data_IF_521273665722
#
_entry.id   IF_521273665722
#
_cell.length_a   1.000
_cell.length_b   1.000
_cell.length_c   1.000
_cell.angle_alpha   90.00
_cell.angle_beta   90.00
_cell.angle_gamma   90.00
#
_symmetry.space_group_name_H-M   'P 1'
#
loop_
_entity.id
_entity.type
_entity.pdbx_description
1 polymer ?
#
# COMPACT_ATOMS: atom_id res chain seq x y z
N UNK A 1 5.18 24.88 -20.81
CA UNK A 1 5.96 24.30 -20.17
C UNK A 1 5.04 22.83 -20.90
N UNK A 2 5.84 21.42 -20.81
CA UNK A 2 5.04 20.56 -20.79
C UNK A 2 4.50 19.96 -19.39
N UNK A 3 3.64 20.45 -19.11
CA UNK A 3 3.15 20.29 -17.77
C UNK A 3 2.21 18.74 -17.60
N UNK A 4 2.89 17.96 -17.18
CA UNK A 4 2.22 16.38 -17.08
C UNK A 4 0.66 16.50 -16.82
N UNK A 5 0.29 15.62 -16.86
CA UNK A 5 -1.18 15.30 -16.57
C UNK A 5 -1.17 15.82 -15.10
N UNK A 6 -2.43 16.56 -14.66
CA UNK A 6 -2.22 17.59 -13.18
C UNK A 6 -2.82 16.40 -12.33
N UNK A 7 -1.46 15.85 -11.13
CA UNK A 7 -2.03 14.58 -10.29
C UNK A 7 -2.66 15.32 -9.48
N UNK A 8 -4.31 15.22 -9.70
CA UNK A 8 -5.03 16.42 -8.44
C UNK A 8 -5.25 15.39 -7.31
N UNK A 9 -5.28 14.06 -8.06
CA UNK A 9 -5.50 12.73 -7.05
C UNK A 9 -4.41 13.12 -5.61
N UNK A 10 -3.27 13.44 -6.26
CA UNK A 10 -2.12 13.83 -4.95
C UNK A 10 -1.84 15.15 -4.80
N UNK A 11 -2.81 16.04 -4.85
CA UNK A 11 -3.05 17.52 -4.40
C UNK A 11 -3.70 17.60 -2.61
N UNK A 12 -2.46 18.78 -2.47
CA UNK A 12 -3.58 19.05 -0.96
C UNK A 12 -4.77 20.15 -1.25
N UNK A 13 -5.53 19.77 -0.24
CA UNK A 13 -7.02 20.63 -0.97
C UNK A 13 -7.24 21.02 0.60
N UNK A 14 -7.73 22.79 0.96
CA UNK A 14 -8.36 22.87 1.60
C UNK A 14 -10.03 21.95 2.17
N UNK A 15 -10.26 21.68 3.08
CA UNK A 15 -11.67 20.97 3.51
C UNK A 15 -12.14 21.31 4.95
N UNK A 16 -13.13 22.15 5.14
CA UNK A 16 -13.65 22.29 6.69
C UNK A 16 -12.25 22.60 7.12
N UNK A 17 -12.17 24.09 6.97
CA UNK A 17 -10.25 24.71 7.32
C UNK A 17 -9.39 23.86 7.59
N UNK A 18 -9.34 22.99 6.88
CA UNK A 18 -7.91 21.83 7.12
C UNK A 18 -7.21 21.67 5.79
N UNK A 19 -6.40 21.71 5.47
CA UNK A 19 -5.21 21.63 4.21
C UNK A 19 -4.76 20.15 4.53
N UNK A 20 -5.44 19.31 3.54
CA UNK A 20 -4.25 17.81 3.48
C UNK A 20 -4.78 16.83 1.95
N UNK A 21 -4.49 16.02 1.87
CA UNK A 21 -3.95 14.87 0.59
C UNK A 21 -6.05 14.55 0.25
N UNK A 22 -6.95 15.04 0.58
CA UNK A 22 -8.25 14.97 0.44
C UNK A 22 -8.26 13.41 -0.41
N UNK A 23 -8.25 13.17 -1.65
CA UNK A 23 -7.98 11.92 -2.78
C UNK A 23 -6.77 10.96 -2.35
N UNK A 24 -5.59 10.93 -2.17
CA UNK A 24 -4.66 10.37 -2.81
C UNK A 24 -3.29 10.81 -1.53
N UNK A 25 -2.60 10.24 -0.90
CA UNK A 25 -1.74 10.59 -0.44
C UNK A 25 -0.08 10.35 -1.69
N UNK A 26 0.62 11.23 -1.13
CA UNK A 26 1.71 11.11 -1.95
C UNK A 26 2.95 9.76 -1.96
N UNK A 27 2.30 9.07 -1.64
CA UNK A 27 3.24 7.82 -1.15
C UNK A 27 2.83 6.27 -1.85
N UNK A 28 2.63 4.84 -1.51
CA UNK A 28 2.60 3.84 -1.66
C UNK A 28 1.55 3.10 -1.07
N UNK A 29 0.65 2.47 -1.32
CA UNK A 29 -0.79 2.12 -0.80
C UNK A 29 0.06 0.79 -0.48
N UNK A 30 -0.14 0.22 0.83
CA UNK A 30 0.40 -0.90 1.07
C UNK A 30 -0.85 -1.52 1.76
N UNK A 31 -1.64 -2.77 1.65
CA UNK A 31 -2.69 -3.08 2.25
C UNK A 31 -2.26 -4.26 3.20
N UNK A 32 -0.74 -4.91 3.47
CA UNK A 32 -0.05 -5.76 3.88
C UNK A 32 -0.88 -6.14 5.21
N UNK A 33 -1.09 -5.32 6.10
CA UNK A 33 -1.73 -5.72 7.10
C UNK A 33 -3.20 -5.69 7.48
N UNK A 34 -3.80 -6.12 6.28
CA UNK A 34 -5.50 -6.21 6.20
C UNK A 34 -5.33 -7.69 5.12
N UNK A 35 -4.02 -8.22 5.59
CA UNK A 35 -3.79 -9.10 5.02
C UNK A 35 -5.00 -10.44 5.15
N UNK A 36 -4.79 -10.53 7.02
CA UNK A 36 -5.68 -11.33 7.58
C UNK A 36 -7.02 -11.60 7.44
N UNK A 37 -8.14 -10.27 7.64
CA UNK A 37 -9.23 -9.49 6.91
C UNK A 37 -9.53 -9.74 5.54
N UNK A 38 -8.85 -9.47 4.72
CA UNK A 38 -8.91 -9.77 3.09
C UNK A 38 -8.88 -11.08 2.66
N UNK A 39 -8.48 -12.12 3.54
CA UNK A 39 -8.42 -13.56 3.36
C UNK A 39 -9.67 -13.99 3.82
N UNK A 40 -10.70 -13.05 4.72
CA UNK A 40 -11.74 -13.91 5.87
C UNK A 40 -12.76 -13.28 4.91
N UNK A 41 -13.21 -11.99 4.31
CA UNK A 41 -14.08 -11.73 3.27
C UNK A 41 -13.61 -12.71 2.30
N UNK A 42 -12.80 -13.46 2.21
CA UNK A 42 -12.91 -14.38 0.65
C UNK A 42 -12.05 -13.65 -0.29
N UNK A 43 -10.95 -12.71 -0.32
CA UNK A 43 -10.04 -12.10 -1.56
C UNK A 43 -9.47 -13.39 -2.07
N UNK A 44 -9.35 -13.76 -3.33
CA UNK A 44 -9.13 -14.91 -3.89
C UNK A 44 -7.36 -14.55 -4.68
N UNK A 45 -7.12 -13.14 -5.52
CA UNK A 45 -6.31 -12.67 -5.78
C UNK A 45 -5.57 -11.06 -5.19
N UNK A 46 -4.54 -10.68 -5.27
CA UNK A 46 -3.85 -9.49 -4.92
C UNK A 46 -3.32 -9.10 -5.98
N UNK A 47 -3.36 -7.85 -6.17
CA UNK A 47 -2.92 -7.14 -7.32
C UNK A 47 -1.87 -6.26 -7.22
N UNK A 48 -0.57 -6.30 -7.41
CA UNK A 48 0.55 -5.08 -7.56
C UNK A 48 0.69 -4.29 -8.24
N UNK A 49 0.47 -3.16 -8.25
CA UNK A 49 0.76 -2.43 -9.28
C UNK A 49 2.18 -2.00 -9.57
N UNK A 50 2.89 -2.43 -10.89
CA UNK A 50 4.11 -1.76 -11.10
C UNK A 50 4.67 -1.25 -12.20
N UNK A 51 3.52 -0.54 -12.90
CA UNK A 51 3.76 0.46 -14.26
C UNK A 51 4.75 1.70 -13.90
N UNK A 52 5.65 1.77 -14.92
CA UNK A 52 6.56 2.73 -14.63
C UNK A 52 7.37 2.18 -13.61
N UNK A 53 7.84 1.03 -12.60
CA UNK A 53 8.63 0.47 -11.74
C UNK A 53 9.46 -0.43 -12.52
N UNK A 54 11.15 -0.45 -11.13
CA UNK A 54 11.46 -0.90 -12.13
C UNK A 54 11.24 -2.82 -12.00
N UNK A 55 12.14 -3.50 -12.89
CA UNK A 55 11.75 -4.82 -12.46
C UNK A 55 12.30 -5.43 -10.92
N UNK A 56 13.37 -4.50 -10.26
CA UNK A 56 13.49 -4.70 -8.73
C UNK A 56 12.72 -4.63 -8.07
N UNK A 57 12.03 -3.37 -8.33
CA UNK A 57 11.07 -3.08 -7.28
C UNK A 57 9.76 -4.43 -7.50
N UNK A 58 9.35 -4.86 -8.75
CA UNK A 58 7.89 -5.47 -8.72
C UNK A 58 8.25 -6.60 -8.33
N UNK A 59 9.97 -7.59 -8.18
CA UNK A 59 10.52 -8.68 -7.55
C UNK A 59 10.51 -8.68 -6.17
N UNK A 60 10.79 -7.53 -5.78
CA UNK A 60 10.42 -7.25 -4.44
C UNK A 60 9.17 -7.19 -3.50
N UNK A 61 8.83 -6.50 -4.08
CA UNK A 61 7.19 -6.35 -3.69
C UNK A 61 6.38 -7.82 -3.62
N UNK A 62 6.60 -8.66 -4.92
CA UNK A 62 5.98 -10.04 -4.88
C UNK A 62 6.39 -10.85 -4.33
N UNK A 63 7.78 -11.10 -3.57
CA UNK A 63 8.37 -11.41 -2.80
C UNK A 63 8.01 -11.26 -1.56
N UNK A 64 7.90 -10.28 -0.71
CA UNK A 64 7.62 -10.13 0.56
C UNK A 64 6.16 -10.16 0.43
N UNK A 65 4.72 -9.91 -0.31
CA UNK A 65 3.59 -10.61 -0.38
C UNK A 65 3.61 -12.07 -0.53
N UNK A 66 4.48 -12.37 -1.49
CA UNK A 66 4.27 -14.15 -1.34
C UNK A 66 4.64 -14.91 0.08
N UNK A 67 5.64 -14.21 0.62
CA UNK A 67 6.13 -14.44 1.68
C UNK A 67 4.91 -14.47 2.79
N UNK A 68 4.57 -13.34 3.02
CA UNK A 68 3.34 -12.91 3.73
C UNK A 68 2.08 -13.73 3.63
N UNK A 69 1.58 -13.80 2.36
CA UNK A 69 0.48 -15.23 2.03
C UNK A 69 1.00 -16.52 2.65
N UNK A 70 2.49 -16.91 1.86
CA UNK A 70 2.50 -18.25 2.20
C UNK A 70 2.23 -18.09 4.16
N UNK A 71 3.11 -17.15 4.66
CA UNK A 71 3.12 -17.54 6.27
C UNK A 71 1.51 -17.55 6.74
N UNK A 72 0.44 -16.85 5.97
CA UNK A 72 -0.88 -16.92 6.60
C UNK A 72 -1.84 -17.83 6.30
N UNK A 73 -1.13 -18.87 5.20
CA UNK A 73 -1.61 -19.92 4.78
C UNK A 73 -1.56 -21.48 5.93
N UNK A 74 -0.24 -21.14 6.42
CA UNK A 74 0.38 -21.82 7.20
C UNK A 74 -0.16 -21.76 8.58
N UNK A 75 -0.45 -20.68 8.89
CA UNK A 75 -1.09 -20.47 9.98
C UNK A 75 -1.88 -19.15 10.21
N UNK A 76 -3.05 -18.95 10.00
CA UNK A 76 -4.26 -17.89 9.92
C UNK A 76 -3.86 -17.43 11.50
N UNK A 77 -4.63 -18.29 12.72
CA UNK A 77 -4.13 -17.29 13.79
C UNK A 77 -3.12 -16.96 13.99
N UNK A 78 -2.05 -17.39 14.10
CA UNK A 78 -0.57 -16.99 14.17
C UNK A 78 -0.12 -16.00 13.29
N UNK A 79 -0.44 -15.70 12.41
CA UNK A 79 -0.55 -14.71 11.44
C UNK A 79 -0.26 -13.67 11.86
N UNK A 80 1.01 -12.76 11.73
CA UNK A 80 1.32 -11.29 11.95
C UNK A 80 2.55 -10.67 10.96
N UNK A 81 2.51 -9.30 10.96
CA UNK A 81 3.72 -8.98 9.52
C UNK A 81 4.37 -8.91 10.82
N UNK A 82 5.82 -9.27 9.72
CA UNK A 82 7.14 -9.18 10.50
C UNK A 82 7.43 -7.48 9.79
N UNK A 83 8.00 -7.26 10.78
CA UNK A 83 8.91 -5.85 10.36
C UNK A 83 9.91 -5.82 9.39
N UNK A 84 10.70 -7.06 9.46
CA UNK A 84 11.21 -7.11 7.99
C UNK A 84 10.47 -6.51 6.43
N UNK A 85 9.70 -7.30 6.48
CA UNK A 85 8.55 -7.34 5.17
C UNK A 85 8.10 -5.87 5.19
N UNK A 86 7.60 -5.43 6.49
CA UNK A 86 7.70 -3.48 6.07
C UNK A 86 8.69 -2.72 5.69
N UNK A 87 9.84 -2.98 6.46
CA UNK A 87 11.15 -2.45 6.03
C UNK A 87 11.05 -2.42 4.54
N UNK A 88 11.23 -3.55 4.10
CA UNK A 88 11.23 -3.76 2.54
C UNK A 88 10.61 -2.83 1.44
N UNK A 89 9.47 -3.63 2.38
CA UNK A 89 8.66 -2.37 1.22
C UNK A 89 8.65 -0.73 1.30
N UNK A 90 9.15 -0.61 2.49
CA UNK A 90 9.00 0.68 2.78
C UNK A 90 10.46 1.52 1.97
N UNK A 91 11.33 0.84 1.59
CA UNK A 91 12.54 1.06 1.38
C UNK A 91 12.81 1.51 -0.60
N UNK A 92 11.46 0.53 -1.36
CA UNK A 92 10.94 0.77 -2.73
C UNK A 92 9.84 1.47 -2.60
N UNK A 93 9.17 2.35 -1.35
CA UNK A 93 7.98 3.13 -1.63
C UNK A 93 8.51 4.87 -1.65
N UNK A 94 7.83 5.69 -2.28
CA UNK A 94 8.09 7.02 -2.45
C UNK A 94 7.78 7.61 -0.78
N UNK A 95 8.97 8.29 -0.78
CA UNK A 95 9.28 8.93 0.51
C UNK A 95 9.54 7.85 1.81
N UNK A 96 10.17 6.67 1.90
CA UNK A 96 10.25 5.26 2.26
C UNK A 96 9.24 5.05 3.63
N UNK A 97 8.07 5.34 3.08
CA UNK A 97 6.54 5.32 3.89
C UNK A 97 5.70 4.72 3.09
N UNK A 98 4.56 4.47 3.88
CA UNK A 98 3.49 3.23 3.09
C UNK A 98 2.08 4.32 3.94
N UNK A 99 0.57 3.90 3.33
CA UNK A 99 -0.47 4.45 3.72
C UNK A 99 -1.26 3.22 3.67
N UNK A 100 -1.96 3.05 4.03
CA UNK A 100 -3.54 2.41 3.69
C UNK A 100 -4.64 3.05 3.27
N UNK A 101 -3.90 4.43 2.76
CA UNK A 101 -4.81 5.31 2.01
C UNK A 101 -6.42 5.13 2.73
N UNK A 102 -7.40 5.10 1.81
CA UNK A 102 -8.76 5.09 2.13
C UNK A 102 -9.61 4.21 3.17
N UNK A 103 -8.51 2.90 3.76
CA UNK A 103 -8.57 2.11 4.88
C UNK A 103 -8.21 2.65 6.03
N UNK A 104 -7.14 3.77 6.10
CA UNK A 104 -7.12 4.31 7.11
C UNK A 104 -7.84 5.59 7.96
N UNK A 105 -8.89 5.78 6.68
CA UNK A 105 -9.87 7.04 6.78
C UNK A 105 -11.45 6.01 6.92
N UNK A 106 -11.69 6.03 8.53
CA UNK A 106 -12.83 5.21 8.77
C UNK A 106 -14.31 6.08 8.02
N UNK A 107 -14.47 8.03 8.12
CA UNK A 107 -15.31 8.54 7.60
C UNK A 107 -14.87 10.24 7.81
N UNK A 108 -13.77 9.76 6.96
CA UNK A 108 -13.46 11.74 7.13
C UNK A 108 -14.04 11.78 5.58
#
# INVERSE_FOLDING_TARGET
>A
EKTGYPTLCKGRFEVNDETYYAIEEPTSLNTLELLPKLMEIGVKAIKIEGRQRSPAYVAQVTKVWREAIDSALRSRQNFSVRDSWMAELNKVSEGNMHTLGAYYRPWK
#
